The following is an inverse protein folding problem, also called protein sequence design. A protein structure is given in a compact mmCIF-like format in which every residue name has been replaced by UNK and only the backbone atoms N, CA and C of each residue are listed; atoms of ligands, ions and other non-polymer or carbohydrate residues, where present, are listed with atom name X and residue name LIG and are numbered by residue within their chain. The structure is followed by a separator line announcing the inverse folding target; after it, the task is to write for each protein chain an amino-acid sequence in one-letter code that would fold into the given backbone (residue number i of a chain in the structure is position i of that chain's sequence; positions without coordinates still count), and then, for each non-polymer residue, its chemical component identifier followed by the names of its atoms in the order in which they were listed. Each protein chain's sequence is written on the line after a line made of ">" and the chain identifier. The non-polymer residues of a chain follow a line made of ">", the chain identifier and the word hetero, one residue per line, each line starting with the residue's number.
data_IF_632552648584
#
_entry.id   IF_632552648584
#
_cell.length_a   1.000
_cell.length_b   1.000
_cell.length_c   1.000
_cell.angle_alpha   90.00
_cell.angle_beta   90.00
_cell.angle_gamma   90.00
#
_symmetry.space_group_name_H-M   'P 1'
#
loop_
_entity.id
_entity.type
_entity.pdbx_description
1 polymer ?
#
# COMPACT_ATOMS: atom_id res chain seq x y z
N UNK A 1 -6.98 -9.80 -41.40
CA UNK A 1 -6.27 -8.54 -40.18
C UNK A 1 -7.10 -7.59 -39.79
N UNK A 2 -7.48 -6.97 -39.02
CA UNK A 2 -7.65 -5.86 -38.75
C UNK A 2 -7.00 -4.89 -39.40
N UNK A 3 -7.81 -3.92 -39.64
CA UNK A 3 -6.47 -2.40 -40.17
C UNK A 3 -6.23 -1.68 -39.22
N UNK A 4 -4.91 -0.57 -39.43
CA UNK A 4 -4.49 0.11 -38.66
C UNK A 4 -5.65 0.96 -38.53
N UNK A 5 -7.01 1.51 -38.42
CA UNK A 5 -7.60 2.18 -38.09
C UNK A 5 -8.45 1.11 -37.28
N UNK A 6 -9.13 0.06 -37.11
CA UNK A 6 -9.62 -1.34 -36.19
C UNK A 6 -8.82 -1.16 -34.99
N UNK A 7 -7.84 -1.36 -35.10
CA UNK A 7 -6.78 -1.13 -33.74
C UNK A 7 -7.06 -0.07 -33.17
N UNK A 8 -6.65 1.64 -33.90
CA UNK A 8 -7.28 2.02 -32.78
C UNK A 8 -8.20 2.62 -32.27
N UNK A 9 -9.10 2.11 -32.51
CA UNK A 9 -11.03 2.13 -32.31
C UNK A 9 -10.67 1.56 -31.27
N UNK A 10 -10.42 -0.01 -31.66
CA UNK A 10 -10.07 -0.91 -30.74
C UNK A 10 -8.92 -0.76 -29.11
N UNK A 11 -8.54 0.28 -29.84
CA UNK A 11 -7.67 0.66 -27.98
C UNK A 11 -7.93 1.34 -27.59
N UNK A 12 -8.58 2.29 -27.55
CA UNK A 12 -9.66 3.57 -27.28
C UNK A 12 -11.19 2.71 -26.24
N UNK A 13 -11.12 1.74 -27.09
CA UNK A 13 -12.63 1.27 -26.91
C UNK A 13 -12.18 0.24 -25.49
N UNK A 14 -10.97 -0.65 -25.49
CA UNK A 14 -10.62 -1.13 -24.47
C UNK A 14 -10.17 -0.67 -23.07
N UNK A 15 -9.37 0.43 -23.54
CA UNK A 15 -9.16 1.83 -22.17
C UNK A 15 -10.34 2.27 -21.25
N UNK A 16 -11.16 2.18 -22.33
CA UNK A 16 -12.44 2.72 -21.49
C UNK A 16 -13.05 1.40 -20.63
N UNK A 17 -13.44 0.71 -21.36
CA UNK A 17 -13.71 -0.94 -20.97
C UNK A 17 -13.05 -0.57 -19.15
N UNK A 18 -11.32 -0.70 -19.37
CA UNK A 18 -10.51 -0.45 -18.08
C UNK A 18 -10.72 0.40 -17.00
N UNK A 19 -11.02 1.44 -17.58
CA UNK A 19 -11.37 2.77 -16.79
C UNK A 19 -13.12 2.17 -15.98
N UNK A 20 -13.95 1.88 -16.72
CA UNK A 20 -15.19 1.58 -16.48
C UNK A 20 -15.09 0.52 -15.09
N UNK A 21 -14.38 -0.47 -15.49
CA UNK A 21 -14.36 -1.40 -14.34
C UNK A 21 -13.39 -1.42 -13.21
N UNK A 22 -12.29 -0.41 -13.27
CA UNK A 22 -11.46 0.27 -12.30
C UNK A 22 -12.60 0.98 -11.28
N UNK A 23 -13.55 2.17 -11.67
CA UNK A 23 -14.53 2.92 -11.03
C UNK A 23 -15.62 2.23 -10.62
N UNK A 24 -16.04 1.03 -11.29
CA UNK A 24 -17.31 0.72 -11.06
C UNK A 24 -18.35 0.85 -11.28
N UNK A 25 -18.45 2.21 -12.68
CA UNK A 25 -19.25 3.16 -12.80
C UNK A 25 -19.14 4.34 -13.92
N UNK A 26 -19.73 3.78 -15.23
CA UNK A 26 -19.69 4.62 -16.44
C UNK A 26 -19.37 6.05 -16.10
N UNK A 27 -20.34 6.15 -15.27
CA UNK A 27 -20.26 7.98 -14.77
C UNK A 27 -19.33 8.50 -14.32
N UNK A 28 -18.65 7.97 -13.46
CA UNK A 28 -17.43 8.00 -12.52
C UNK A 28 -16.44 7.88 -13.40
N UNK A 29 -15.86 7.04 -14.55
CA UNK A 29 -15.15 6.64 -15.12
C UNK A 29 -15.08 8.18 -16.29
N UNK A 30 -16.64 8.18 -16.71
CA UNK A 30 -16.35 9.28 -17.85
C UNK A 30 -16.16 11.06 -16.96
N UNK A 31 -16.89 10.97 -16.21
CA UNK A 31 -16.13 11.96 -15.57
C UNK A 31 -14.46 12.55 -15.22
N UNK A 32 -13.71 11.44 -14.76
CA UNK A 32 -12.54 11.34 -14.39
C UNK A 32 -11.45 11.77 -16.06
N UNK A 33 -12.24 11.43 -17.41
CA UNK A 33 -11.85 10.78 -18.52
C UNK A 33 -11.91 12.75 -19.08
N UNK A 34 -12.85 13.38 -18.48
CA UNK A 34 -13.77 14.88 -19.26
C UNK A 34 -14.20 14.34 -20.19
N UNK A 35 -15.26 13.42 -20.90
CA UNK A 35 -15.92 13.46 -21.89
C UNK A 35 -17.47 12.66 -20.91
N UNK A 36 -18.41 13.36 -21.92
CA UNK A 36 -19.84 13.00 -21.66
C UNK A 36 -20.24 11.66 -21.13
N UNK A 37 -20.82 11.12 -20.34
CA UNK A 37 -21.29 9.68 -19.90
C UNK A 37 -22.13 8.82 -21.56
N UNK A 38 -23.17 9.73 -22.03
CA UNK A 38 -23.15 9.00 -23.36
C UNK A 38 -22.10 8.56 -24.39
N UNK A 39 -21.07 9.24 -24.11
CA UNK A 39 -19.65 8.70 -24.79
C UNK A 39 -19.13 7.79 -24.39
N UNK A 40 -18.31 7.65 -23.17
CA UNK A 40 -18.17 6.32 -22.27
C UNK A 40 -19.30 5.31 -22.72
N UNK A 41 -20.63 5.32 -22.33
CA UNK A 41 -21.46 4.05 -22.88
C UNK A 41 -21.06 4.09 -24.12
N UNK A 42 -21.45 4.57 -25.32
CA UNK A 42 -20.91 3.94 -26.43
C UNK A 42 -19.67 3.40 -27.13
N UNK A 43 -18.76 4.04 -26.19
CA UNK A 43 -17.19 3.36 -26.21
C UNK A 43 -17.93 1.86 -26.10
N UNK A 44 -18.15 1.79 -24.58
CA UNK A 44 -18.33 0.22 -24.58
C UNK A 44 -19.11 -0.66 -25.06
N UNK A 45 -20.62 -0.12 -25.70
CA UNK A 45 -21.70 -0.98 -26.85
C UNK A 45 -20.85 -0.87 -28.16
N UNK A 46 -19.74 -0.13 -28.55
CA UNK A 46 -18.88 -0.20 -29.86
C UNK A 46 -17.99 -1.92 -29.56
N UNK A 47 -17.78 -1.70 -28.30
CA UNK A 47 -16.45 -2.86 -28.15
C UNK A 47 -17.64 -4.02 -27.95
N UNK A 48 -18.49 -4.44 -27.39
CA UNK A 48 -19.05 -5.14 -26.99
C UNK A 48 -19.95 -5.56 -28.35
N UNK A 49 -20.10 -4.59 -29.17
CA UNK A 49 -20.57 -5.08 -30.58
C UNK A 49 -19.48 -5.86 -31.28
N UNK A 50 -18.55 -4.96 -31.20
CA UNK A 50 -16.56 -5.58 -32.19
C UNK A 50 -17.23 -6.94 -31.51
N UNK A 51 -16.96 -7.56 -30.05
CA UNK A 51 -16.27 -8.50 -30.29
C UNK A 51 -17.45 -9.78 -29.63
N UNK A 52 -19.09 -9.25 -29.77
CA UNK A 52 -20.30 -9.87 -30.15
C UNK A 52 -20.53 -10.60 -28.60
N UNK A 53 -20.11 -10.15 -27.41
CA UNK A 53 -20.45 -10.15 -25.82
C UNK A 53 -20.76 -9.26 -25.53
N UNK A 54 -21.38 -9.55 -24.41
CA UNK A 54 -21.54 -8.30 -23.48
C UNK A 54 -20.15 -8.19 -22.34
N UNK A 55 -19.75 -7.30 -22.17
CA UNK A 55 -18.51 -6.71 -21.06
C UNK A 55 -19.18 -6.32 -19.61
N UNK A 56 -20.20 -5.70 -19.66
CA UNK A 56 -20.16 -5.17 -18.38
C UNK A 56 -21.81 -4.95 -18.16
N UNK A 57 -22.26 -5.59 -17.16
CA UNK A 57 -23.52 -5.99 -16.06
C UNK A 57 -23.50 -4.36 -15.45
N UNK A 58 -24.95 -3.84 -15.77
CA UNK A 58 -25.53 -3.00 -15.30
C UNK A 58 -26.25 -2.84 -14.33
N UNK A 59 -26.00 -2.77 -12.83
CA UNK A 59 -27.05 -2.97 -11.93
C UNK A 59 -27.18 -2.12 -11.05
N UNK A 60 -27.87 -2.08 -10.36
CA UNK A 60 -28.29 -0.60 -9.31
C UNK A 60 -27.55 -0.13 -8.27
N UNK A 61 -25.93 -1.10 -8.10
CA UNK A 61 -25.32 -1.01 -7.62
C UNK A 61 -23.86 -0.68 -7.96
N UNK A 62 -24.29 -0.23 -9.76
CA UNK A 62 -23.20 -0.11 -10.41
C UNK A 62 -22.89 -0.73 -11.91
N UNK A 63 -21.70 -0.77 -12.34
CA UNK A 63 -21.10 -1.31 -13.70
C UNK A 63 -20.47 -2.77 -13.32
N UNK A 64 -20.71 -3.72 -13.07
CA UNK A 64 -19.58 -5.03 -12.37
C UNK A 64 -19.37 -5.85 -14.19
N UNK A 65 -18.14 -6.12 -14.21
CA UNK A 65 -17.52 -6.82 -15.39
C UNK A 65 -17.78 -7.75 -15.59
N UNK A 66 -18.32 -8.58 -16.77
CA UNK A 66 -18.63 -10.20 -16.77
C UNK A 66 -17.19 -10.92 -16.94
N UNK A 67 -17.57 -12.46 -16.97
CA UNK A 67 -16.61 -13.16 -17.22
C UNK A 67 -15.88 -12.80 -18.01
N UNK A 68 -16.52 -12.46 -19.38
CA UNK A 68 -15.72 -11.95 -20.59
C UNK A 68 -14.47 -11.30 -20.50
N UNK A 69 -15.25 -10.17 -19.58
CA UNK A 69 -14.26 -8.88 -19.15
C UNK A 69 -13.29 -9.22 -18.15
N UNK A 70 -13.59 -10.25 -17.09
CA UNK A 70 -12.28 -10.71 -16.22
C UNK A 70 -10.94 -11.31 -17.52
N UNK A 71 -11.65 -12.56 -18.65
CA UNK A 71 -10.30 -12.92 -19.64
C UNK A 71 -9.50 -11.70 -19.68
N UNK A 72 -9.98 -11.22 -20.39
CA UNK A 72 -9.33 -9.89 -21.08
C UNK A 72 -8.64 -8.82 -19.95
N UNK A 73 -9.07 -8.52 -19.36
CA UNK A 73 -9.30 -7.32 -17.99
C UNK A 73 -7.25 -7.39 -18.08
N UNK A 74 -6.55 -8.21 -17.38
CA UNK A 74 -5.22 -8.48 -17.70
C UNK A 74 -4.36 -8.01 -19.03
N UNK A 75 -4.55 -8.31 -20.00
CA UNK A 75 -4.30 -7.75 -21.16
C UNK A 75 -4.50 -6.75 -21.59
N UNK A 76 -5.19 -5.87 -20.63
CA UNK A 76 -6.10 -4.44 -21.06
C UNK A 76 -4.82 -3.57 -20.32
N UNK A 77 -4.74 -4.34 -19.00
CA UNK A 77 -3.85 -3.43 -18.71
C UNK A 77 -2.02 -3.77 -18.82
N UNK A 78 -1.78 -4.71 -19.26
CA UNK A 78 -0.71 -4.61 -20.09
C UNK A 78 -0.58 -3.63 -20.98
N UNK A 79 -1.49 -3.91 -22.08
CA UNK A 79 -1.66 -2.43 -22.81
C UNK A 79 -1.24 -1.16 -22.39
N UNK A 80 -2.02 -0.48 -21.40
CA UNK A 80 -2.05 0.41 -20.99
C UNK A 80 -0.86 0.98 -20.25
N UNK A 81 0.32 -0.11 -19.52
CA UNK A 81 1.56 -0.15 -19.11
C UNK A 81 2.43 -0.15 -20.56
N UNK A 82 2.45 -0.67 -21.40
CA UNK A 82 3.10 -0.49 -22.62
C UNK A 82 3.32 0.94 -22.81
N UNK A 83 2.12 1.61 -23.50
CA UNK A 83 1.34 2.78 -23.52
C UNK A 83 2.45 3.64 -22.24
N UNK A 84 2.05 3.81 -21.75
CA UNK A 84 2.93 4.70 -20.44
C UNK A 84 3.70 4.09 -20.49
N UNK A 85 4.88 3.39 -20.63
CA UNK A 85 6.19 3.15 -20.94
C UNK A 85 6.78 3.96 -21.86
N UNK A 86 6.32 3.89 -23.23
CA UNK A 86 6.55 4.57 -24.54
C UNK A 86 6.39 6.26 -23.96
N UNK A 87 5.46 6.56 -23.61
CA UNK A 87 5.28 7.83 -23.11
C UNK A 87 6.37 8.31 -22.48
N UNK A 88 6.38 7.45 -21.14
CA UNK A 88 7.28 7.80 -20.33
C UNK A 88 8.69 7.89 -20.78
N UNK A 89 9.33 6.88 -21.59
CA UNK A 89 10.75 7.22 -22.59
C UNK A 89 11.14 8.30 -23.07
N UNK A 90 10.18 9.18 -23.12
CA UNK A 90 10.17 10.56 -24.24
C UNK A 90 10.08 12.30 -22.68
N UNK A 91 10.05 11.47 -21.77
CA UNK A 91 10.00 12.26 -20.57
C UNK A 91 10.96 12.95 -20.02
N UNK A 92 11.13 14.42 -20.36
CA UNK A 92 12.59 14.27 -19.76
C UNK A 92 13.19 14.22 -18.11
N UNK A 93 14.08 13.64 -17.48
CA UNK A 93 14.03 13.75 -16.38
C UNK A 93 13.62 14.66 -15.30
N UNK A 94 14.03 15.95 -15.58
CA UNK A 94 13.53 16.88 -14.64
C UNK A 94 12.22 17.31 -15.10
N UNK A 95 11.73 17.18 -15.97
CA UNK A 95 9.90 17.04 -16.39
C UNK A 95 8.62 16.18 -15.77
N UNK A 96 9.62 15.17 -14.27
CA UNK A 96 8.64 14.10 -13.93
C UNK A 96 7.06 14.46 -13.61
N UNK A 97 6.61 13.67 -14.24
CA UNK A 97 4.86 13.99 -14.13
C UNK A 97 3.98 12.86 -14.21
N UNK A 98 3.15 12.96 -13.58
CA UNK A 98 1.65 11.93 -13.44
C UNK A 98 1.50 11.44 -12.27
N UNK A 99 0.80 10.53 -12.47
CA UNK A 99 -0.26 9.80 -11.08
C UNK A 99 0.24 8.70 -10.68
N UNK A 100 0.63 8.40 -9.77
CA UNK A 100 1.07 7.19 -9.13
C UNK A 100 0.53 6.66 -7.79
N UNK A 101 0.02 5.25 -8.00
CA UNK A 101 -0.69 5.03 -6.75
C UNK A 101 0.68 4.10 -6.03
N UNK A 102 0.26 4.45 -4.54
CA UNK A 102 1.34 3.63 -3.63
C UNK A 102 0.94 2.91 -2.43
N UNK A 103 0.50 1.92 -2.66
CA UNK A 103 0.11 1.15 -1.07
C UNK A 103 1.19 0.69 -0.01
N UNK A 104 0.61 1.34 1.08
CA UNK A 104 1.55 0.66 2.12
C UNK A 104 0.54 0.14 3.21
N UNK A 105 0.73 -0.38 4.67
CA UNK A 105 0.20 -0.60 5.93
C UNK A 105 0.16 0.50 6.64
N UNK A 106 -0.45 1.03 7.21
CA UNK A 106 -0.47 2.16 7.83
C UNK A 106 0.38 3.08 8.55
N UNK A 107 1.15 1.60 9.42
CA UNK A 107 2.57 2.32 10.00
C UNK A 107 3.77 2.77 9.02
N UNK A 108 3.56 2.40 8.16
CA UNK A 108 5.07 2.79 7.37
C UNK A 108 4.72 4.18 7.01
N UNK A 109 3.56 4.72 6.37
CA UNK A 109 2.60 5.81 5.84
C UNK A 109 2.39 6.88 7.12
N UNK A 110 1.98 6.81 7.97
CA UNK A 110 1.93 7.55 9.30
C UNK A 110 2.87 7.53 10.01
N UNK A 111 3.75 7.01 10.23
CA UNK A 111 5.10 7.46 11.25
C UNK A 111 6.21 7.51 10.09
N UNK A 112 6.64 6.95 9.13
CA UNK A 112 8.00 6.88 8.54
C UNK A 112 8.00 7.56 7.09
N UNK A 113 6.78 7.76 6.16
CA UNK A 113 6.80 8.80 5.48
C UNK A 113 6.52 9.99 5.21
N UNK A 114 5.08 9.81 6.17
CA UNK A 114 4.77 11.36 6.36
C UNK A 114 5.13 12.56 6.51
N UNK A 115 6.23 12.46 7.09
CA UNK A 115 7.19 13.84 7.70
C UNK A 115 8.28 14.12 6.34
N UNK A 116 8.14 13.49 5.64
CA UNK A 116 9.33 13.68 4.58
C UNK A 116 8.47 14.39 3.09
N UNK A 117 7.21 13.26 2.83
CA UNK A 117 6.67 13.52 1.94
C UNK A 117 6.62 15.53 1.31
N UNK A 118 7.03 16.55 2.12
CA UNK A 118 6.98 17.90 1.50
C UNK A 118 8.19 17.99 0.84
N UNK A 119 9.47 17.06 1.00
CA UNK A 119 10.65 17.06 0.42
C UNK A 119 10.22 16.43 -1.19
N UNK A 120 9.88 15.03 -1.07
CA UNK A 120 9.15 14.56 -2.08
C UNK A 120 8.41 15.65 -3.28
N UNK A 121 7.75 16.39 -2.99
CA UNK A 121 6.30 17.14 -3.37
C UNK A 121 7.72 18.31 -4.12
N UNK A 122 8.37 18.79 -3.38
CA UNK A 122 9.63 19.87 -3.40
C UNK A 122 10.64 19.45 -4.24
N UNK A 123 11.13 18.09 -4.71
CA UNK A 123 11.87 18.13 -5.51
C UNK A 123 10.88 17.32 -6.83
N UNK A 124 9.69 16.40 -6.89
CA UNK A 124 8.94 16.32 -8.01
C UNK A 124 7.59 16.64 -7.94
N UNK A 125 7.54 18.52 -7.81
CA UNK A 125 6.18 18.86 -7.74
C UNK A 125 4.90 18.36 -8.93
N UNK A 126 5.84 17.58 -10.11
CA UNK A 126 4.15 17.53 -10.81
C UNK A 126 4.19 15.49 -10.78
N UNK A 127 4.57 14.96 -9.82
CA UNK A 127 4.38 13.68 -9.30
C UNK A 127 2.64 13.86 -8.71
N UNK A 128 1.84 13.34 -8.74
CA UNK A 128 0.70 13.02 -7.88
C UNK A 128 0.50 11.62 -7.27
N UNK A 129 0.50 11.22 -5.82
CA UNK A 129 0.67 10.31 -5.02
C UNK A 129 -0.74 9.94 -4.24
N UNK A 130 -1.44 8.79 -4.87
CA UNK A 130 -2.73 8.31 -4.24
C UNK A 130 -1.76 7.44 -3.41
N UNK A 131 -2.33 7.46 -1.77
CA UNK A 131 -1.41 6.83 -0.69
C UNK A 131 -2.79 5.82 -0.21
N UNK A 132 -2.34 4.30 -0.25
CA UNK A 132 -3.56 3.59 -0.57
C UNK A 132 -3.23 2.75 1.04
N UNK A 133 -3.88 2.71 2.03
CA UNK A 133 -3.61 1.75 3.09
C UNK A 133 -4.88 0.67 3.36
N UNK A 134 -6.23 1.12 3.40
CA UNK A 134 -7.51 0.34 4.04
C UNK A 134 -8.17 -0.74 2.68
N UNK A 135 -7.57 -0.66 1.37
CA UNK A 135 -7.95 -1.61 0.26
C UNK A 135 -7.22 -2.94 0.88
N UNK A 136 -7.15 -4.04 0.20
CA UNK A 136 -6.23 -5.18 0.02
C UNK A 136 -5.38 -4.94 -0.71
N UNK A 137 -3.96 -4.88 -0.46
CA UNK A 137 -3.30 -4.92 -1.97
C UNK A 137 -3.40 -5.58 -2.85
N UNK A 138 -3.53 -5.03 -3.90
CA UNK A 138 -3.36 -5.28 -6.05
C UNK A 138 -2.47 -4.78 -6.01
N UNK A 139 -1.31 -5.55 -6.81
CA UNK A 139 -0.22 -4.94 -7.84
C UNK A 139 -1.16 -4.78 -9.13
N UNK A 140 -1.98 -5.60 -9.95
CA UNK A 140 -2.40 -5.31 -10.84
C UNK A 140 -2.90 -3.97 -11.01
N UNK A 141 -3.50 -3.51 -9.89
CA UNK A 141 -4.41 -1.88 -10.03
C UNK A 141 -3.59 -0.90 -9.11
N UNK A 142 -2.29 -1.09 -8.28
CA UNK A 142 -1.40 -0.28 -7.96
C UNK A 142 0.20 -0.43 -8.71
N UNK A 143 0.59 0.99 -8.33
CA UNK A 143 2.00 1.23 -9.25
C UNK A 143 3.21 0.18 -8.12
N UNK A 144 3.08 0.68 -7.16
CA UNK A 144 3.86 0.19 -6.14
C UNK A 144 3.39 -0.60 -4.36
N UNK A 145 3.74 -1.30 -4.34
CA UNK A 145 3.34 -2.09 -2.81
C UNK A 145 4.13 -2.28 -1.85
N UNK A 146 4.28 -1.68 -0.99
CA UNK A 146 5.05 -1.76 0.56
C UNK A 146 4.46 -2.57 1.27
N UNK A 147 5.12 -4.12 1.19
CA UNK A 147 4.06 -5.30 2.18
C UNK A 147 5.20 -5.96 2.89
N UNK A 148 4.49 -6.61 3.80
CA UNK A 148 5.22 -7.61 4.96
C UNK A 148 4.82 -9.28 4.26
N UNK A 149 5.82 -9.67 3.61
CA UNK A 149 6.02 -10.90 2.53
C UNK A 149 5.00 -11.95 3.73
N UNK A 150 5.76 -11.96 5.07
CA UNK A 150 4.41 -13.01 5.73
C UNK A 150 3.49 -13.12 6.27
N UNK A 151 2.78 -11.48 5.79
CA UNK A 151 1.62 -11.38 6.27
C UNK A 151 0.48 -11.16 4.29
N UNK A 152 1.34 -11.04 3.11
CA UNK A 152 0.81 -11.08 1.75
C UNK A 152 1.64 -11.99 1.02
N UNK A 153 1.72 -13.26 1.02
CA UNK A 153 2.83 -14.17 0.63
C UNK A 153 2.42 -14.80 -0.99
N UNK A 154 1.25 -14.34 -1.02
CA UNK A 154 0.57 -14.84 -2.95
C UNK A 154 0.69 -13.64 -3.58
N UNK A 155 1.53 -12.33 -3.33
CA UNK A 155 1.78 -11.31 -4.36
C UNK A 155 2.73 -10.95 -4.61
N UNK A 156 3.14 -11.31 -5.83
CA UNK A 156 3.81 -11.11 -6.74
C UNK A 156 4.61 -10.50 -7.58
N UNK A 157 5.63 -9.87 -7.84
CA UNK A 157 6.16 -8.42 -8.17
C UNK A 157 7.80 -8.35 -8.45
N UNK A 158 8.35 -7.48 -8.86
CA UNK A 158 9.83 -7.06 -9.01
C UNK A 158 10.02 -6.22 -7.50
N UNK A 159 10.42 -7.02 -7.16
CA UNK A 159 11.33 -6.35 -5.91
C UNK A 159 12.27 -5.06 -5.85
N UNK A 160 11.62 -4.14 -5.74
CA UNK A 160 12.66 -2.32 -6.07
C UNK A 160 13.81 -2.54 -4.69
N UNK A 161 14.04 -2.87 -3.50
CA UNK A 161 14.24 -2.93 -3.00
C UNK A 161 13.80 -3.40 -1.46
N UNK A 162 14.49 -4.08 -0.26
CA UNK A 162 13.74 -4.41 0.79
C UNK A 162 14.32 -4.06 2.27
N UNK A 163 13.85 -4.02 3.58
CA UNK A 163 14.69 -3.80 4.62
C UNK A 163 13.98 -4.44 5.91
N UNK A 164 14.88 -4.51 6.78
CA UNK A 164 14.93 -5.20 7.74
C UNK A 164 14.25 -4.30 9.17
N UNK A 165 12.97 -4.46 10.08
CA UNK A 165 13.02 -3.97 10.81
C UNK A 165 12.49 -4.87 12.18
N UNK A 166 12.91 -4.65 13.13
CA UNK A 166 12.73 -5.06 14.76
C UNK A 166 11.02 -4.85 15.08
N UNK A 167 10.67 -5.48 15.53
CA UNK A 167 9.61 -5.71 16.14
C UNK A 167 9.51 -5.74 18.02
N UNK A 168 8.82 -4.44 18.99
CA UNK A 168 9.53 -4.32 20.33
C UNK A 168 8.42 -3.65 20.86
N UNK A 169 8.31 -4.13 22.08
CA UNK A 169 7.12 -3.75 23.04
C UNK A 169 7.75 -1.76 23.50
N UNK A 170 6.30 -1.18 23.43
CA UNK A 170 6.40 0.08 23.53
C UNK A 170 4.97 0.74 24.87
N UNK A 171 5.64 1.51 25.39
CA UNK A 171 4.44 2.08 26.24
C UNK A 171 4.96 3.22 26.56
N UNK A 172 3.84 4.13 27.22
CA UNK A 172 4.14 5.30 27.71
C UNK A 172 4.76 5.63 28.72
N UNK A 173 5.56 7.10 29.28
CA UNK A 173 6.30 6.99 30.77
C UNK A 173 4.89 7.83 31.51
N UNK A 174 3.79 7.91 31.28
CA UNK A 174 2.58 7.91 32.21
C UNK A 174 1.80 6.37 32.85
N UNK A 175 1.76 5.32 31.33
CA UNK A 175 1.50 4.18 32.11
C UNK A 175 2.53 3.44 33.37
N UNK A 176 3.85 4.07 32.84
CA UNK A 176 4.76 3.16 33.38
C UNK A 176 4.80 3.70 34.94
N UNK A 177 4.36 5.53 35.25
CA UNK A 177 4.44 6.01 36.75
C UNK A 177 3.05 5.22 37.30
N UNK A 178 2.09 4.89 36.73
CA UNK A 178 1.25 4.24 37.28
C UNK A 178 1.20 2.99 37.52
N UNK A 179 2.01 2.06 36.79
CA UNK A 179 1.77 1.05 36.64
C UNK A 179 3.07 0.19 36.80
N UNK A 180 4.34 1.01 36.98
CA UNK A 180 5.47 0.36 37.01
C UNK A 180 5.85 -0.16 35.77
N UNK A 181 7.57 -0.32 35.88
CA UNK A 181 8.12 -1.21 34.41
C UNK A 181 7.66 -3.04 34.49
N UNK A 182 7.71 -3.23 33.69
CA UNK A 182 7.58 -4.40 33.84
C UNK A 182 8.76 -5.12 34.02
N UNK A 183 9.15 -6.15 34.66
CA UNK A 183 10.35 -7.07 35.47
C UNK A 183 11.19 -7.97 34.30
N UNK A 184 10.11 -8.51 33.49
CA UNK A 184 10.24 -9.52 32.69
C UNK A 184 9.34 -9.78 31.45
N UNK A 185 9.11 -10.28 30.62
CA UNK A 185 8.36 -11.19 29.68
C UNK A 185 6.96 -11.97 30.62
N UNK A 186 7.14 -12.51 31.83
CA UNK A 186 6.54 -13.34 32.19
C UNK A 186 5.16 -12.04 32.97
N UNK A 187 5.92 -11.14 33.88
CA UNK A 187 5.15 -9.82 34.49
C UNK A 187 4.51 -9.31 33.53
N UNK A 188 5.13 -8.88 32.42
CA UNK A 188 4.75 -8.07 31.16
C UNK A 188 2.84 -8.87 31.32
N UNK A 189 3.28 -10.19 30.56
CA UNK A 189 1.81 -11.15 30.50
C UNK A 189 0.84 -11.26 31.54
N UNK A 190 1.35 -11.36 32.46
CA UNK A 190 0.70 -11.59 33.77
C UNK A 190 0.41 -10.11 34.40
N UNK A 191 0.45 -9.09 34.33
CA UNK A 191 0.02 -7.58 34.90
C UNK A 191 0.14 -6.89 35.17
N UNK A 192 0.83 -6.65 33.29
CA UNK A 192 0.10 -5.36 32.50
C UNK A 192 -0.75 -5.78 31.22
N UNK A 193 -1.41 -4.40 31.02
CA UNK A 193 -2.69 -4.42 29.74
C UNK A 193 -1.90 -4.06 28.59
N UNK A 194 -2.38 -5.22 27.69
CA UNK A 194 -1.55 -5.15 26.06
C UNK A 194 -2.51 -4.50 25.19
N UNK A 195 -2.48 -3.37 24.63
CA UNK A 195 -3.12 -2.76 23.54
C UNK A 195 -2.62 -3.39 22.12
N UNK A 196 -3.15 -4.55 21.24
CA UNK A 196 -2.80 -4.77 20.06
C UNK A 196 -3.15 -4.43 18.65
N UNK A 197 -2.61 -4.64 17.81
CA UNK A 197 -2.97 -4.58 16.33
C UNK A 197 -3.11 -6.09 15.62
N UNK A 198 -4.63 -6.01 15.22
CA UNK A 198 -5.35 -7.37 14.92
C UNK A 198 -4.22 -8.34 13.87
N UNK A 199 -3.60 -7.76 13.08
CA UNK A 199 -2.67 -8.24 12.63
C UNK A 199 -1.31 -9.04 12.76
N UNK A 200 -0.86 -8.45 13.94
CA UNK A 200 0.30 -9.09 14.76
C UNK A 200 -0.93 -10.58 15.75
N UNK A 201 -2.08 -10.26 16.06
CA UNK A 201 -2.72 -11.39 16.50
C UNK A 201 -2.80 -12.61 15.83
N UNK A 202 -2.91 -12.67 14.74
CA UNK A 202 -2.85 -13.73 13.63
C UNK A 202 -1.61 -14.54 13.41
N UNK A 203 -0.46 -13.67 13.50
CA UNK A 203 0.96 -14.03 13.38
C UNK A 203 1.28 -15.23 14.04
N UNK A 204 1.70 -16.43 13.47
CA UNK A 204 2.08 -17.25 14.48
C UNK A 204 2.68 -17.39 15.80
N UNK A 205 3.96 -16.21 15.54
CA UNK A 205 5.22 -16.37 16.43
C UNK A 205 4.56 -15.43 17.76
N UNK A 206 3.52 -14.41 17.40
CA UNK A 206 2.79 -13.84 18.32
C UNK A 206 1.75 -14.65 19.30
N UNK A 207 1.01 -15.73 18.88
CA UNK A 207 0.30 -17.16 19.64
C UNK A 207 0.68 -17.13 21.05
N UNK A 208 1.61 -17.58 21.21
CA UNK A 208 1.74 -18.00 22.13
C UNK A 208 2.19 -16.65 23.73
N UNK A 209 2.14 -15.40 22.73
CA UNK A 209 2.49 -14.23 23.92
C UNK A 209 1.18 -14.03 23.94
N UNK A 210 -0.13 -14.18 23.22
CA UNK A 210 -1.04 -13.65 23.48
C UNK A 210 -1.78 -14.60 23.99
N UNK A 211 -1.78 -16.12 24.25
CA UNK A 211 -2.06 -16.73 24.94
C UNK A 211 -2.19 -16.80 26.45
N UNK A 212 -1.08 -16.29 26.89
CA UNK A 212 -0.56 -16.12 27.85
C UNK A 212 -0.37 -14.81 28.70
N UNK A 213 -1.10 -13.35 27.78
CA UNK A 213 -1.41 -12.28 28.22
C UNK A 213 -2.69 -12.61 28.80
N UNK A 214 -2.56 -12.13 30.46
CA UNK A 214 -3.95 -12.12 30.43
C UNK A 214 -5.07 -10.94 30.62
N UNK A 215 -4.19 -9.94 30.50
CA UNK A 215 -5.09 -8.17 30.05
C UNK A 215 -4.98 -8.18 28.74
N UNK A 216 -5.55 -8.79 27.86
CA UNK A 216 -5.97 -8.26 26.30
C UNK A 216 -7.10 -7.09 26.51
N UNK A 217 -6.60 -5.73 26.72
CA UNK A 217 -7.89 -4.75 26.98
C UNK A 217 -8.10 -4.53 25.98
N UNK A 218 -7.78 -4.00 24.15
CA UNK A 218 -7.52 -3.44 23.50
C UNK A 218 -7.47 -4.27 22.04
N UNK A 219 -7.92 -4.21 20.95
CA UNK A 219 -7.81 -4.64 20.00
C UNK A 219 -8.19 -3.64 18.46
N UNK A 220 -7.19 -3.40 17.47
CA UNK A 220 -7.81 -2.65 16.74
C UNK A 220 -7.29 -3.03 15.46
N UNK A 221 -7.99 -3.11 14.05
CA UNK A 221 -6.87 -2.93 12.71
C UNK A 221 -5.91 -1.62 12.70
N UNK A 222 -6.34 -0.75 13.42
CA UNK A 222 -5.45 0.68 13.47
C UNK A 222 -4.25 0.51 14.16
N UNK A 223 -3.21 0.63 13.70
CA UNK A 223 -1.75 1.04 14.32
C UNK A 223 -1.82 2.24 14.65
N UNK A 224 -2.44 3.36 14.06
CA UNK A 224 -2.68 4.97 14.44
C UNK A 224 -3.23 5.42 15.92
N UNK A 225 -4.31 4.46 15.88
CA UNK A 225 -5.35 4.05 17.07
C UNK A 225 -4.41 3.33 17.98
N UNK A 226 -3.90 2.46 18.20
CA UNK A 226 -3.28 1.92 18.74
C UNK A 226 -1.61 2.58 19.82
N UNK A 227 -1.27 3.15 18.80
CA UNK A 227 -0.08 3.79 19.35
C UNK A 227 -0.53 5.41 20.29
N UNK A 228 -1.81 6.02 19.82
CA UNK A 228 -2.45 6.36 20.35
C UNK A 228 -2.92 6.22 21.92
N UNK A 229 -3.47 5.23 21.80
CA UNK A 229 -3.93 5.11 23.37
C UNK A 229 -2.91 4.56 24.27
N UNK A 230 -1.69 3.63 23.95
CA UNK A 230 -0.49 3.80 24.62
C UNK A 230 0.04 5.01 24.77
N UNK A 231 -0.07 6.05 23.98
CA UNK A 231 0.64 7.36 24.34
C UNK A 231 0.00 7.55 25.39
N UNK A 232 -1.35 7.74 25.42
CA UNK A 232 -2.36 8.08 26.77
C UNK A 232 -2.12 7.37 28.18
N UNK A 233 -1.56 6.11 27.67
CA UNK A 233 -1.18 5.85 28.98
C UNK A 233 -2.43 4.36 29.75
N UNK A 234 -2.77 3.69 28.19
CA UNK A 234 -3.60 3.01 28.58
C UNK A 234 -2.98 1.47 28.37
N UNK A 235 -1.83 1.15 28.11
CA UNK A 235 -1.42 -0.44 28.15
C UNK A 235 0.20 0.02 27.36
N UNK A 236 0.44 -1.44 26.74
CA UNK A 236 1.98 -1.71 26.37
C UNK A 236 1.36 -2.12 24.91
N UNK A 237 2.51 -1.96 23.93
CA UNK A 237 1.79 -2.61 22.33
C UNK A 237 3.46 -2.84 21.99
N UNK A 238 2.89 -3.20 20.71
CA UNK A 238 4.01 -3.99 19.73
C UNK A 238 4.11 -2.91 18.46
N UNK A 239 5.55 -2.21 18.37
CA UNK A 239 5.94 -1.42 17.25
C UNK A 239 7.11 -1.23 16.83
N UNK A 240 7.30 -1.32 15.45
CA UNK A 240 8.79 -0.98 14.56
C UNK A 240 9.68 -0.38 15.56
N UNK A 241 10.37 -0.64 15.28
CA UNK A 241 11.61 0.31 15.96
C UNK A 241 11.66 1.70 15.60
N UNK A 242 11.32 2.14 14.21
CA UNK A 242 11.35 3.91 13.90
C UNK A 242 10.43 4.53 14.75
N UNK A 243 9.42 3.76 15.30
CA UNK A 243 7.87 4.49 16.17
C UNK A 243 9.52 5.47 17.49
N UNK A 244 9.80 4.89 17.68
CA UNK A 244 11.02 5.61 18.42
C UNK A 244 11.58 6.85 18.26
N UNK A 245 11.82 7.06 16.82
CA UNK A 245 12.22 8.49 16.41
C UNK A 245 11.41 9.42 16.08
N UNK A 246 9.48 8.92 15.79
CA UNK A 246 8.89 9.07 15.25
C UNK A 246 7.60 9.97 16.07
N UNK A 247 8.09 9.22 17.84
CA UNK A 247 7.02 9.27 18.63
C UNK A 247 8.03 9.15 20.13
N UNK A 248 8.58 10.82 20.22
CA UNK A 248 8.99 11.22 21.75
C UNK A 248 8.53 10.57 22.89
N UNK A 249 7.57 10.43 23.47
CA UNK A 249 6.61 9.97 24.45
C UNK A 249 6.60 8.95 24.60
N UNK A 250 6.76 7.70 23.60
CA UNK A 250 6.84 6.07 23.50
C UNK A 250 8.63 5.86 24.08
N UNK A 251 7.99 5.29 25.15
CA UNK A 251 9.24 4.16 26.21
C UNK A 251 9.36 3.18 25.59
N UNK A 252 10.38 2.71 24.65
CA UNK A 252 10.42 1.11 24.76
C UNK A 252 10.98 0.19 25.73
N UNK A 253 10.40 -0.65 25.85
CA UNK A 253 11.14 -1.82 26.87
C UNK A 253 11.85 -2.96 26.39
N UNK A 254 13.08 -2.08 26.17
CA UNK A 254 14.68 -2.60 25.57
C UNK A 254 14.77 -4.21 26.65
N UNK A 255 14.92 -3.83 27.68
CA UNK A 255 14.82 -4.88 28.57
C UNK A 255 14.32 -6.17 28.63
N UNK A 256 12.98 -6.23 28.09
CA UNK A 256 12.20 -7.28 27.70
C UNK A 256 13.13 -8.43 26.73
N UNK A 257 13.39 -9.28 26.94
CA UNK A 257 14.34 -9.94 25.99
C UNK A 257 13.40 -10.70 25.21
N UNK A 258 12.87 -9.44 24.16
CA UNK A 258 11.90 -9.94 22.94
C UNK A 258 12.49 -8.89 21.69
N UNK A 259 12.96 -10.13 20.37
CA UNK A 259 13.60 -9.37 19.47
C UNK A 259 12.80 -9.97 18.19
N UNK A 260 11.76 -9.57 17.62
CA UNK A 260 10.87 -10.26 16.03
C UNK A 260 11.74 -9.10 15.11
N UNK A 261 12.29 -9.97 14.18
CA UNK A 261 12.85 -9.00 13.13
C UNK A 261 11.34 -9.36 12.22
N UNK A 262 10.96 -8.48 11.45
CA UNK A 262 10.13 -8.64 10.07
C UNK A 262 11.21 -7.84 8.80
N UNK A 263 10.61 -8.44 7.69
CA UNK A 263 11.63 -7.86 6.43
C UNK A 263 10.00 -7.28 5.71
N UNK A 264 10.40 -6.13 5.05
CA UNK A 264 9.41 -5.03 4.27
C UNK A 264 10.10 -4.89 2.84
N UNK A 265 9.19 -5.38 2.00
CA UNK A 265 9.16 -5.48 0.53
C UNK A 265 8.93 -4.11 -0.27
N UNK A 266 9.47 -3.25 -1.01
CA UNK A 266 8.81 -2.40 -1.77
C UNK A 266 8.54 -3.10 -3.13
N UNK A 267 7.73 -3.83 -3.46
CA UNK A 267 7.42 -4.02 -4.89
C UNK A 267 6.55 -3.40 -6.29
N UNK A 268 7.01 -3.48 -7.10
CA UNK A 268 5.80 -2.89 -7.76
C UNK A 268 5.91 -4.21 -9.39
N UNK A 269 4.71 -3.70 -10.50
CA UNK A 269 4.53 -4.81 -11.53
C UNK A 269 5.83 -5.08 -12.69
N UNK A 270 6.54 -5.59 -13.02
CA UNK A 270 7.38 -6.21 -13.91
C UNK A 270 7.76 -5.01 -14.47
N UNK A 271 6.67 -4.41 -15.44
CA UNK A 271 6.56 -3.44 -16.82
C UNK A 271 7.30 -2.17 -16.23
N UNK A 272 7.05 -1.34 -15.22
CA UNK A 272 7.08 -0.32 -14.99
C UNK A 272 8.23 0.05 -13.67
N UNK A 273 9.00 -1.25 -13.23
CA UNK A 273 9.98 -0.76 -12.84
C UNK A 273 11.12 -0.31 -13.02
N UNK A 274 11.15 0.38 -13.93
CA UNK A 274 12.17 0.71 -14.99
C UNK A 274 11.93 2.19 -15.19
N UNK A 275 10.42 2.63 -15.35
CA UNK A 275 9.71 3.94 -15.42
C UNK A 275 10.52 5.12 -14.46
N UNK A 276 10.57 6.49 -15.12
CA UNK A 276 11.48 7.59 -14.10
C UNK A 276 10.64 8.04 -13.01
N UNK A 277 9.45 7.67 -13.27
CA UNK A 277 8.91 7.90 -11.83
C UNK A 277 8.36 7.23 -11.21
N UNK A 278 8.64 5.27 -10.83
CA UNK A 278 9.04 4.60 -9.67
C UNK A 278 10.32 4.88 -9.38
N UNK A 279 12.00 5.31 -9.93
CA UNK A 279 13.06 5.27 -9.95
C UNK A 279 12.83 6.51 -8.73
N UNK A 280 11.83 7.95 -9.55
CA UNK A 280 12.32 8.79 -8.45
C UNK A 280 11.34 8.31 -7.30
N UNK A 281 10.36 7.71 -7.09
CA UNK A 281 9.81 6.72 -6.10
C UNK A 281 10.76 6.38 -4.85
N UNK A 282 11.55 5.16 -5.77
CA UNK A 282 12.67 4.19 -4.78
C UNK A 282 13.51 5.02 -4.14
N UNK A 283 14.21 5.78 -5.02
CA UNK A 283 15.67 6.91 -5.03
C UNK A 283 15.24 7.52 -3.69
N UNK A 284 13.80 8.33 -3.52
CA UNK A 284 13.56 9.48 -2.61
C UNK A 284 12.97 7.98 -0.95
N UNK A 285 12.46 7.34 -1.51
CA UNK A 285 12.10 6.27 -0.09
C UNK A 285 13.58 5.45 0.35
N UNK A 286 14.41 5.14 0.12
CA UNK A 286 15.64 4.70 0.19
C UNK A 286 16.84 5.34 1.01
N UNK A 287 16.89 6.96 0.28
CA UNK A 287 17.54 7.87 0.93
C UNK A 287 16.51 8.09 2.01
N UNK A 288 15.40 8.02 2.52
CA UNK A 288 14.37 8.23 3.63
C UNK A 288 14.69 6.84 4.76
N UNK A 289 14.76 5.79 4.24
CA UNK A 289 15.09 4.55 5.18
C UNK A 289 16.42 4.87 5.64
N UNK A 290 17.45 5.21 4.52
CA UNK A 290 18.59 5.52 4.98
C UNK A 290 19.13 6.60 6.23
N UNK A 291 18.77 7.63 6.53
CA UNK A 291 18.47 8.48 6.99
C UNK A 291 17.36 8.19 8.48
N UNK A 292 16.80 7.14 8.43
CA UNK A 292 16.24 6.33 9.94
C UNK A 292 17.02 4.95 10.48
N UNK A 293 18.52 4.86 9.65
CA UNK A 293 19.79 3.88 10.23
C UNK A 293 18.69 2.58 9.91
N UNK A 294 17.70 2.25 8.83
CA UNK A 294 17.26 0.82 8.30
C UNK A 294 18.27 0.63 7.21
N UNK A 295 18.52 -0.49 7.35
CA UNK A 295 19.81 -1.29 6.38
C UNK A 295 18.62 -2.07 5.38
N UNK A 296 19.33 -1.30 3.98
CA UNK A 296 18.52 -1.47 2.69
C UNK A 296 19.35 -2.62 1.76
N UNK A 297 18.42 -3.45 1.38
CA UNK A 297 19.30 -4.28 0.55
C UNK A 297 18.21 -3.87 -1.26
N UNK A 298 19.23 -3.30 -2.05
CA UNK A 298 18.39 -2.85 -3.30
C UNK A 298 18.86 -3.86 -4.03
N UNK A 299 18.03 -4.67 -4.48
CA UNK A 299 17.70 -5.55 -5.53
C UNK A 299 17.92 -5.00 -7.24
N UNK A 300 17.77 -3.78 -7.19
CA UNK A 300 18.35 -3.07 -8.46
C UNK A 300 19.84 -3.08 -8.69
#
# INVERSE_FOLDING_TARGET
>A
MPTLKNKVILLRELLALKEVVDRGSIQIAANKNGIKNSNMSQLIKNLESLLGVKLINRNFDGSQPTNSTQIIYNDICTIEELLNKILDTFIDPDDLSGYMSVWAEEGLFGSFFMKDLSEFYAKYPKIRLELLMRKEPDINNMDILIIKPTIHPNILGTVLFKFKTQLQFYTSQKYLSANGMPKNMNDLLKNHNLCLVDRYINLQEFRNIIKRAKHLNTTSDSLALISRLVNEGDGITILPSWFKETHTNLVCLDELDFNYETEIQCICRNQIAETPKVRAFVNFFTDLCSCHNLHIESCC
#
